data_IF_404418362412
#
_entry.id   IF_404418362412
#
_cell.length_a   1.000
_cell.length_b   1.000
_cell.length_c   1.000
_cell.angle_alpha   90.00
_cell.angle_beta   90.00
_cell.angle_gamma   90.00
#
_symmetry.space_group_name_H-M   'P 1'
#
loop_
_entity.id
_entity.type
_entity.pdbx_description
1 polymer ?
#
# COMPACT_ATOMS: atom_id res chain seq x y z
N UNK A 1 -2.54 -1.78 67.43
CA UNK A 1 -1.95 -2.82 66.83
C UNK A 1 -2.56 -3.61 66.46
N UNK A 2 -2.96 -3.42 64.34
CA UNK A 2 -2.85 -4.32 63.22
C UNK A 2 -2.57 -3.68 62.26
N UNK A 3 -1.62 -4.56 61.52
CA UNK A 3 -0.81 -3.66 60.58
C UNK A 3 -1.90 -3.14 59.15
N UNK A 4 -1.34 -2.62 58.41
CA UNK A 4 -1.91 -2.37 56.90
C UNK A 4 -1.57 -3.02 55.82
N UNK A 5 -2.37 -3.13 54.69
CA UNK A 5 -2.47 -3.33 53.74
C UNK A 5 -3.28 -2.18 52.77
N UNK A 6 -2.37 -1.31 51.95
CA UNK A 6 -1.40 -0.71 50.99
C UNK A 6 -1.84 -1.74 49.69
N UNK A 7 -2.42 -1.23 48.91
CA UNK A 7 -2.00 -0.91 47.71
C UNK A 7 -2.03 -2.46 46.54
N UNK A 8 -3.42 -2.94 46.20
CA UNK A 8 -2.69 -3.88 44.66
C UNK A 8 -2.86 -2.85 44.11
N UNK A 9 -1.50 -2.41 43.36
CA UNK A 9 -1.17 -1.77 42.11
C UNK A 9 -0.44 -3.11 41.00
N UNK A 10 -1.25 -3.11 39.73
CA UNK A 10 -1.07 -4.49 39.25
C UNK A 10 -0.30 -3.76 38.51
N UNK A 11 1.13 -4.21 38.59
CA UNK A 11 2.41 -4.22 38.11
C UNK A 11 2.45 -5.06 37.09
N UNK A 12 1.72 -4.66 36.05
CA UNK A 12 2.39 -5.31 34.81
C UNK A 12 3.24 -4.64 33.91
N UNK A 13 4.46 -5.43 34.71
CA UNK A 13 5.82 -5.36 34.15
C UNK A 13 5.99 -6.26 33.31
N UNK A 14 5.34 -6.09 31.63
CA UNK A 14 5.74 -6.95 30.72
C UNK A 14 5.82 -5.99 29.39
N UNK A 15 7.17 -5.37 29.24
CA UNK A 15 7.99 -5.35 27.89
C UNK A 15 9.36 -6.58 27.97
N UNK A 16 9.98 -6.89 27.51
CA UNK A 16 10.63 -6.70 26.26
C UNK A 16 10.23 -7.44 25.12
N UNK A 17 10.55 -6.51 24.32
CA UNK A 17 11.27 -6.97 23.12
C UNK A 17 10.02 -8.16 22.46
N UNK A 18 9.42 -8.11 21.36
CA UNK A 18 8.91 -8.27 19.98
C UNK A 18 10.17 -7.64 19.50
N UNK A 19 11.33 -7.74 19.62
CA UNK A 19 12.14 -7.88 18.65
C UNK A 19 11.45 -8.33 17.17
N UNK A 20 10.48 -8.20 16.60
CA UNK A 20 10.51 -8.54 14.99
C UNK A 20 11.69 -9.43 14.43
N UNK A 21 11.96 -10.33 14.51
CA UNK A 21 12.69 -11.40 13.67
C UNK A 21 12.74 -10.67 12.47
N UNK A 22 14.00 -10.45 11.97
CA UNK A 22 14.26 -9.87 10.47
C UNK A 22 14.55 -10.95 9.68
N UNK A 23 13.31 -11.78 9.60
CA UNK A 23 12.87 -12.50 8.30
C UNK A 23 12.53 -11.76 7.46
N UNK A 24 13.55 -11.65 6.90
CA UNK A 24 13.59 -11.08 5.13
C UNK A 24 12.41 -11.82 4.44
N UNK A 25 11.62 -12.13 5.23
CA UNK A 25 10.49 -12.48 4.01
C UNK A 25 9.87 -11.47 3.14
N UNK A 26 9.81 -11.86 2.36
CA UNK A 26 9.47 -11.11 1.04
C UNK A 26 7.85 -10.43 1.05
N UNK A 27 7.46 -9.21 1.22
CA UNK A 27 6.53 -8.61 2.16
C UNK A 27 5.23 -9.60 1.16
N UNK A 28 4.42 -9.91 1.65
CA UNK A 28 3.40 -10.55 1.16
C UNK A 28 2.79 -9.42 0.48
N UNK A 29 1.98 -9.95 -0.23
CA UNK A 29 0.78 -8.55 -1.01
C UNK A 29 -0.03 -7.72 -0.18
N UNK A 30 -0.43 -8.81 0.75
CA UNK A 30 -1.36 -7.94 2.22
C UNK A 30 -0.98 -7.64 3.18
N UNK A 31 0.30 -7.76 3.75
CA UNK A 31 1.37 -7.02 4.27
C UNK A 31 1.91 -5.69 3.86
N UNK A 32 1.59 -5.69 2.48
CA UNK A 32 2.06 -4.36 1.93
C UNK A 32 0.81 -3.43 1.53
N UNK A 33 -0.23 -3.69 1.61
CA UNK A 33 -1.29 -3.48 1.71
C UNK A 33 -1.70 -2.71 2.89
N UNK A 34 -1.44 -3.24 3.83
CA UNK A 34 -1.86 -3.27 5.37
C UNK A 34 -0.88 -2.13 6.41
N UNK A 35 0.45 -2.00 5.33
CA UNK A 35 1.68 -1.00 6.03
C UNK A 35 1.17 -0.05 5.19
N UNK A 36 0.97 0.08 4.27
CA UNK A 36 0.23 1.41 3.47
C UNK A 36 -0.72 1.63 4.13
N UNK A 37 -2.02 1.25 4.53
CA UNK A 37 -3.26 1.78 4.73
C UNK A 37 -2.75 2.51 6.39
N UNK A 38 -1.66 1.71 7.48
CA UNK A 38 -1.39 2.31 8.52
C UNK A 38 -0.70 3.55 8.27
N UNK A 39 0.31 3.68 7.29
CA UNK A 39 1.01 4.83 6.85
C UNK A 39 -0.21 6.23 6.19
N UNK A 40 -1.48 5.56 5.79
CA UNK A 40 -2.30 6.94 5.44
C UNK A 40 -2.86 6.96 6.41
N UNK A 41 -3.40 6.10 7.33
CA UNK A 41 -4.24 6.89 8.50
C UNK A 41 -3.02 7.32 9.77
N UNK A 42 -2.29 7.08 9.76
CA UNK A 42 -0.99 7.97 10.53
C UNK A 42 -1.15 9.55 10.01
N UNK A 43 -0.90 9.79 8.67
CA UNK A 43 -0.64 10.88 8.28
C UNK A 43 -2.32 11.63 8.54
N UNK A 44 -3.39 10.83 8.05
CA UNK A 44 -4.81 11.35 8.03
C UNK A 44 -4.72 11.66 9.96
N UNK A 45 -4.77 11.58 10.96
CA UNK A 45 -4.13 11.52 12.20
C UNK A 45 -3.29 13.04 12.67
N UNK A 46 -1.89 12.63 11.93
CA UNK A 46 -1.27 13.93 12.20
C UNK A 46 -1.57 14.98 11.55
N UNK A 47 -2.30 15.27 10.40
CA UNK A 47 -2.75 16.25 9.54
C UNK A 47 -4.20 17.05 10.14
N UNK A 48 -4.87 16.02 11.06
CA UNK A 48 -6.20 16.40 11.80
C UNK A 48 -5.74 17.10 13.32
N UNK A 49 -4.50 16.09 13.72
CA UNK A 49 -4.32 17.03 14.45
C UNK A 49 -3.18 18.67 14.62
N UNK A 50 -2.42 18.74 13.53
CA UNK A 50 -2.40 19.72 13.44
C UNK A 50 -3.10 21.24 12.85
N UNK A 51 -4.30 20.64 12.13
CA UNK A 51 -5.51 21.57 12.18
C UNK A 51 -6.38 21.98 13.41
N UNK A 52 -6.61 20.98 14.29
CA UNK A 52 -6.92 21.36 15.40
C UNK A 52 -6.14 22.23 16.56
N UNK A 53 -4.67 22.35 16.25
CA UNK A 53 -3.64 22.46 17.20
C UNK A 53 -4.05 24.44 17.28
N UNK A 54 -3.36 25.31 18.34
CA UNK A 54 -3.39 26.54 18.79
C UNK A 54 -2.53 27.26 17.71
N UNK A 55 -1.77 26.67 16.94
CA UNK A 55 -0.60 27.26 16.04
C UNK A 55 -0.51 28.33 15.27
N UNK A 56 -0.12 29.06 14.84
CA UNK A 56 -0.89 30.48 14.17
C UNK A 56 -0.85 29.62 12.40
N UNK A 57 -1.66 30.41 11.36
CA UNK A 57 -1.50 29.83 10.02
C UNK A 57 -0.64 29.27 9.17
N UNK A 58 0.65 30.41 9.76
CA UNK A 58 1.80 30.55 8.83
C UNK A 58 2.35 29.29 9.20
N UNK A 59 2.72 28.81 10.83
CA UNK A 59 3.46 27.81 11.21
C UNK A 59 2.94 26.44 10.44
N UNK A 60 1.47 26.42 10.68
CA UNK A 60 0.47 25.44 10.46
C UNK A 60 0.63 24.88 8.79
N UNK A 61 0.46 25.86 8.09
CA UNK A 61 1.53 25.70 6.76
C UNK A 61 2.63 25.27 6.55
N UNK A 62 3.19 25.75 6.81
CA UNK A 62 4.53 24.72 6.98
C UNK A 62 5.27 23.52 7.36
N UNK A 63 4.39 23.32 8.76
CA UNK A 63 4.01 21.69 8.76
C UNK A 63 3.44 20.88 8.42
N UNK A 64 2.31 21.23 7.81
CA UNK A 64 1.51 20.36 6.77
C UNK A 64 2.27 20.03 5.58
N UNK A 65 2.72 20.81 4.95
CA UNK A 65 4.05 21.46 3.80
C UNK A 65 4.91 20.15 4.34
N UNK A 66 5.79 19.97 5.42
CA UNK A 66 6.97 19.14 5.84
C UNK A 66 6.00 17.59 5.91
N UNK A 67 5.12 17.55 6.71
CA UNK A 67 4.15 16.64 7.01
C UNK A 67 4.28 15.58 5.60
N UNK A 68 3.48 15.96 4.51
CA UNK A 68 2.96 15.53 3.27
C UNK A 68 4.50 14.74 2.36
N UNK A 69 5.51 16.03 2.59
CA UNK A 69 6.64 15.65 1.75
C UNK A 69 6.93 14.14 2.48
N UNK A 70 7.11 14.31 3.84
CA UNK A 70 8.06 13.13 4.60
C UNK A 70 6.50 11.86 4.54
N UNK A 71 5.54 12.08 4.47
CA UNK A 71 4.73 11.04 3.98
C UNK A 71 5.34 10.72 2.71
N UNK A 72 4.99 11.40 1.86
CA UNK A 72 5.68 10.98 0.71
C UNK A 72 6.61 10.18 -0.05
N UNK A 73 7.65 10.65 1.18
CA UNK A 73 8.91 9.81 1.25
C UNK A 73 8.87 8.51 1.35
N UNK A 74 8.24 8.03 2.99
CA UNK A 74 8.09 6.79 3.45
C UNK A 74 6.98 6.84 2.51
N UNK A 75 5.54 6.41 1.93
CA UNK A 75 5.30 6.02 1.08
C UNK A 75 5.44 5.30 -0.36
N UNK A 76 6.56 6.31 -0.83
CA UNK A 76 6.79 5.48 -1.97
C UNK A 76 7.24 4.18 -2.28
N UNK A 77 8.57 3.89 -1.80
CA UNK A 77 8.85 2.56 -1.35
C UNK A 77 7.80 0.84 -1.47
N UNK A 78 7.20 1.60 -0.52
CA UNK A 78 5.62 0.53 -0.36
C UNK A 78 5.01 0.39 -1.21
N UNK A 79 5.02 1.71 -2.34
CA UNK A 79 3.98 1.76 -3.79
C UNK A 79 4.83 1.07 -4.83
N UNK A 80 6.26 1.14 -4.84
CA UNK A 80 6.93 0.81 -5.70
C UNK A 80 6.90 -0.78 -5.76
N UNK A 81 6.84 -1.32 -4.34
CA UNK A 81 7.08 -2.54 -3.91
C UNK A 81 5.48 -3.81 -4.79
N UNK A 82 4.66 -2.96 -3.74
CA UNK A 82 3.10 -2.73 -4.73
C UNK A 82 2.73 -3.12 -6.38
N UNK A 83 3.60 -2.31 -6.73
CA UNK A 83 3.36 -2.03 -8.46
C UNK A 83 4.26 -3.19 -8.75
N UNK A 84 5.42 -3.74 -8.60
CA UNK A 84 6.35 -4.80 -8.87
C UNK A 84 5.45 -6.26 -8.55
N UNK A 85 4.95 -6.15 -7.65
CA UNK A 85 3.71 -7.86 -7.37
C UNK A 85 2.70 -7.45 -7.83
N UNK A 86 2.14 -6.39 -8.76
CA UNK A 86 0.89 -6.53 -9.85
C UNK A 86 1.38 -6.04 -10.57
N UNK A 87 2.32 -6.04 -11.32
CA UNK A 87 2.83 -6.46 -12.76
C UNK A 87 2.10 -7.88 -13.47
N UNK A 88 1.24 -7.61 -14.03
CA UNK A 88 0.50 -8.53 -14.68
C UNK A 88 0.91 -9.80 -15.56
N UNK A 89 0.57 -10.96 -15.35
CA UNK A 89 0.52 -12.01 -16.02
C UNK A 89 -0.53 -11.97 -16.98
N UNK A 90 -0.73 -10.60 -17.53
CA UNK A 90 -2.05 -10.47 -18.88
C UNK A 90 -1.03 -9.86 -20.05
N UNK A 91 0.01 -10.29 -20.32
CA UNK A 91 0.18 -10.48 -22.01
C UNK A 91 -0.08 -11.56 -23.01
N UNK A 92 -0.82 -12.83 -21.84
CA UNK A 92 -1.29 -14.19 -23.33
C UNK A 92 -2.84 -13.53 -23.24
N UNK A 93 -3.06 -12.37 -23.62
CA UNK A 93 -4.40 -12.24 -24.73
C UNK A 93 -4.15 -11.65 -25.68
N UNK A 94 -3.20 -11.81 -26.50
CA UNK A 94 -2.66 -11.20 -27.61
C UNK A 94 -2.85 -12.46 -28.51
N UNK A 95 -2.79 -13.77 -28.53
CA UNK A 95 -2.51 -15.04 -29.14
C UNK A 95 -3.72 -16.25 -29.02
N UNK A 96 -4.62 -15.57 -29.89
CA UNK A 96 -5.71 -16.51 -29.93
C UNK A 96 -6.63 -15.12 -30.88
N UNK A 97 -6.63 -15.10 -31.97
CA UNK A 97 -7.54 -15.28 -32.94
C UNK A 97 -7.01 -16.37 -34.37
N UNK A 98 -7.84 -17.23 -34.22
CA UNK A 98 -7.55 -18.09 -35.50
C UNK A 98 -8.37 -17.83 -36.17
N UNK A 99 -7.92 -16.52 -37.33
CA UNK A 99 -9.26 -16.76 -38.76
C UNK A 99 -9.23 -17.38 -39.32
N UNK A 100 -9.92 -19.19 -39.06
CA UNK A 100 -10.41 -19.84 -39.34
C UNK A 100 -11.83 -19.93 -40.63
N UNK A 101 -11.94 -19.67 -41.93
CA UNK A 101 -12.39 -20.04 -42.87
C UNK A 101 -13.72 -20.08 -42.41
N UNK A 102 -14.37 -19.01 -43.77
CA UNK A 102 -15.73 -19.42 -44.35
C UNK A 102 -15.83 -18.28 -45.95
N UNK A 103 -16.09 -19.33 -46.55
CA UNK A 103 -16.82 -18.72 -47.63
C UNK A 103 -15.85 -18.89 -49.36
N UNK A 104 -15.76 -19.81 -49.74
CA UNK A 104 -16.42 -20.24 -50.70
C UNK A 104 -16.23 -19.76 -52.12
N UNK A 105 -15.62 -20.01 -53.08
CA UNK A 105 -16.19 -20.27 -54.32
C UNK A 105 -17.43 -19.79 -55.29
N UNK A 106 -16.76 -18.81 -56.17
CA UNK A 106 -17.54 -18.91 -57.28
C UNK A 106 -16.15 -18.46 -58.48
N UNK A 107 -16.29 -19.46 -59.12
CA UNK A 107 -15.77 -19.44 -60.92
C UNK A 107 -14.80 -17.96 -61.28
N UNK A 108 -14.11 -18.35 -61.52
CA UNK A 108 -13.65 -19.41 -62.98
C UNK A 108 -14.29 -18.67 -64.45
N UNK A 109 -13.69 -18.68 -65.58
CA UNK A 109 -13.33 -17.73 -66.82
C UNK A 109 -13.88 -15.95 -66.90
N UNK A 110 -12.93 -15.63 -67.46
CA UNK A 110 -12.54 -15.86 -69.20
C UNK A 110 -10.98 -14.90 -69.04
N UNK A 111 -10.11 -15.15 -69.77
CA UNK A 111 -10.05 -15.36 -71.21
C UNK A 111 -9.95 -14.38 -71.93
N UNK A 112 -8.67 -14.00 -72.58
CA UNK A 112 -7.60 -13.66 -74.15
C UNK A 112 -8.09 -11.95 -73.90
N UNK A 113 -6.71 -11.34 -74.27
CA UNK A 113 -5.26 -11.62 -75.51
C UNK A 113 -4.22 -11.29 -74.77
#
# INVERSE_FOLDING_TARGET
>A
MVAGELYNVGLSDEAPSSCTDGSKDKPSRQGLIDTLVDLDLEFEREQQALRRSSLGATLKSRLLIKLKDQYRIRRLPYMQQLAALLEPTGHQLCAQAPLHEGSQRQQQASSTM
#
